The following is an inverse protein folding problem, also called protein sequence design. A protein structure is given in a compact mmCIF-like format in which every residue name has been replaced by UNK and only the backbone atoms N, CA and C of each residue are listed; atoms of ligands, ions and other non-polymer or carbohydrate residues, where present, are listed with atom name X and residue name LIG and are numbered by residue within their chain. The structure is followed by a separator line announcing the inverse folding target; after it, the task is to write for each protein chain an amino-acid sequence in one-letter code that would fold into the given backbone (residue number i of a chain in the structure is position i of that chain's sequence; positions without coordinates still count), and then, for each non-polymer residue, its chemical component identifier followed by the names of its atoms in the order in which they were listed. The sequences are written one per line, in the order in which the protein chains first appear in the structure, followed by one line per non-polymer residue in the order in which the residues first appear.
data_IF_080055850989
#
_entry.id   IF_080055850989
#
_cell.length_a   1.000
_cell.length_b   1.000
_cell.length_c   1.000
_cell.angle_alpha   90.00
_cell.angle_beta   90.00
_cell.angle_gamma   90.00
#
_symmetry.space_group_name_H-M   'P 1'
#
loop_
_entity.id
_entity.type
_entity.pdbx_description
1 polymer ?
#
# COMPACT_ATOMS: atom_id res chain seq x y z
N UNK A 1 -19.13 18.51 -28.33
CA UNK A 1 -17.99 19.42 -27.47
C UNK A 1 -18.54 19.67 -26.12
N UNK A 2 -18.23 19.69 -24.69
CA UNK A 2 -18.07 20.02 -23.39
C UNK A 2 -16.51 19.70 -23.58
N UNK A 3 -15.42 20.56 -23.23
CA UNK A 3 -14.76 20.58 -22.56
C UNK A 3 -14.29 20.28 -20.90
N UNK A 4 -13.43 19.29 -21.06
CA UNK A 4 -13.91 18.96 -19.65
C UNK A 4 -11.98 19.16 -18.83
N UNK A 5 -11.68 19.58 -20.10
CA UNK A 5 -9.61 20.02 -19.01
C UNK A 5 -9.37 21.24 -19.48
N UNK A 6 -9.56 22.16 -18.72
CA UNK A 6 -9.11 23.33 -18.57
C UNK A 6 -9.33 23.52 -17.00
N UNK A 7 -7.34 24.00 -16.36
CA UNK A 7 -7.38 24.36 -15.03
C UNK A 7 -7.56 23.79 -14.17
N UNK A 8 -6.42 23.00 -13.37
CA UNK A 8 -6.09 23.31 -11.91
C UNK A 8 -4.63 23.90 -12.08
N UNK A 9 -4.88 25.68 -11.64
CA UNK A 9 -3.70 26.15 -11.63
C UNK A 9 -2.75 26.11 -10.28
N UNK A 10 -1.63 25.96 -10.46
CA UNK A 10 -0.56 26.16 -9.60
C UNK A 10 -0.57 25.22 -8.49
N UNK A 11 0.43 24.50 -8.19
CA UNK A 11 1.95 24.46 -7.93
C UNK A 11 1.80 25.92 -7.15
N UNK A 12 1.03 26.38 -6.02
CA UNK A 12 2.21 26.51 -4.52
C UNK A 12 1.07 27.08 -3.56
N UNK A 13 1.54 26.17 -2.64
CA UNK A 13 1.34 26.13 -1.29
C UNK A 13 0.86 25.63 -0.27
N UNK A 14 1.27 24.72 0.46
CA UNK A 14 1.52 23.90 2.06
C UNK A 14 1.15 22.39 1.58
N UNK A 15 2.42 21.46 1.42
CA UNK A 15 2.49 19.98 1.73
C UNK A 15 1.35 18.96 1.19
N UNK A 16 0.19 19.10 0.61
CA UNK A 16 -0.27 18.45 0.20
C UNK A 16 0.15 17.18 -0.69
N UNK A 17 -0.88 15.82 -0.41
CA UNK A 17 -0.24 15.35 -1.55
C UNK A 17 -0.71 15.10 -2.84
N UNK A 18 0.58 14.44 -3.74
CA UNK A 18 0.57 14.96 -5.27
C UNK A 18 -0.61 13.73 -5.63
N UNK A 19 -1.67 13.66 -6.47
CA UNK A 19 -2.39 13.09 -7.47
C UNK A 19 -2.23 11.80 -7.21
N UNK A 20 -0.66 11.59 -7.67
CA UNK A 20 -0.32 10.02 -7.69
C UNK A 20 0.02 9.74 -6.50
N UNK A 21 0.14 10.43 -5.68
CA UNK A 21 0.30 9.24 -4.28
C UNK A 21 -0.63 9.11 -3.90
N UNK A 22 -1.75 9.79 -3.91
CA UNK A 22 -3.60 9.40 -3.30
C UNK A 22 -3.95 8.05 -4.56
N UNK A 23 -3.64 8.22 -5.40
CA UNK A 23 -4.34 6.72 -6.29
C UNK A 23 -3.46 6.07 -5.80
N UNK A 24 -1.79 5.69 -5.31
CA UNK A 24 -1.25 4.84 -4.93
C UNK A 24 -1.73 4.53 -3.53
N UNK A 25 -1.53 4.87 -2.73
CA UNK A 25 -2.64 4.94 -1.42
C UNK A 25 -3.71 3.93 -1.54
N UNK A 26 -4.35 4.69 -2.85
CA UNK A 26 -5.80 3.96 -2.49
C UNK A 26 -5.69 1.91 -3.28
N UNK A 27 -4.83 2.36 -3.78
CA UNK A 27 -4.23 1.20 -5.02
C UNK A 27 -3.17 0.40 -3.93
N UNK A 28 -2.85 0.83 -2.70
CA UNK A 28 -1.99 0.44 -2.02
C UNK A 28 -0.39 0.00 -2.64
N UNK A 29 0.05 0.69 -3.50
CA UNK A 29 1.20 0.62 -4.37
C UNK A 29 2.45 1.37 -3.30
N UNK A 30 2.02 2.58 -2.58
CA UNK A 30 2.82 2.88 -1.56
C UNK A 30 4.34 2.30 -1.05
N UNK A 31 5.64 1.97 -1.42
CA UNK A 31 6.26 2.05 -0.06
C UNK A 31 5.88 2.20 1.64
N UNK A 32 6.09 1.55 2.53
CA UNK A 32 5.82 1.19 3.71
C UNK A 32 6.10 2.72 4.37
N UNK A 33 7.16 3.24 4.31
CA UNK A 33 7.66 4.54 4.66
C UNK A 33 6.44 6.40 3.83
N UNK A 34 6.32 5.50 2.76
CA UNK A 34 5.16 6.71 2.09
C UNK A 34 4.00 6.42 2.60
N UNK A 35 3.38 5.40 2.54
CA UNK A 35 2.06 4.93 3.07
C UNK A 35 2.11 5.91 4.81
N UNK A 36 3.09 5.00 5.14
CA UNK A 36 2.64 6.11 7.10
C UNK A 36 3.13 7.06 7.13
N UNK A 37 3.71 8.28 6.12
CA UNK A 37 3.44 9.59 6.26
C UNK A 37 2.46 10.19 5.73
N UNK A 38 1.80 9.61 4.36
CA UNK A 38 0.87 9.67 3.65
C UNK A 38 -0.40 10.09 4.66
N UNK A 39 -0.70 8.78 5.48
CA UNK A 39 -1.74 8.32 6.35
C UNK A 39 -1.22 9.21 8.06
N UNK A 40 -0.20 9.64 8.01
CA UNK A 40 -0.26 11.08 9.34
C UNK A 40 -1.01 12.15 8.46
N UNK A 41 -0.30 12.56 7.25
CA UNK A 41 -1.05 13.51 6.58
C UNK A 41 -2.41 13.81 6.64
N UNK A 42 -3.00 12.71 6.15
CA UNK A 42 -4.78 12.49 6.97
C UNK A 42 -5.09 12.80 7.65
N UNK A 43 -4.33 12.54 9.03
CA UNK A 43 -5.03 13.50 10.06
C UNK A 43 -4.98 14.98 10.00
N UNK A 44 -3.94 15.39 9.72
CA UNK A 44 -4.18 17.02 9.89
C UNK A 44 -4.50 17.40 8.57
N UNK A 45 -4.16 16.98 7.24
CA UNK A 45 -5.39 17.30 6.05
C UNK A 45 -6.71 16.82 5.71
N UNK A 46 -7.52 18.20 6.06
CA UNK A 46 -9.08 17.56 6.15
C UNK A 46 -9.34 17.02 4.01
N UNK A 47 -8.50 18.39 3.51
CA UNK A 47 -8.64 18.51 1.51
C UNK A 47 -8.13 17.02 1.46
N UNK A 48 -7.00 16.47 1.49
CA UNK A 48 -6.48 15.02 1.14
C UNK A 48 -7.04 13.68 1.90
N UNK A 49 -7.89 13.90 2.42
CA UNK A 49 -9.12 13.14 3.43
C UNK A 49 -10.01 13.04 1.99
N UNK A 50 -10.12 14.00 1.69
CA UNK A 50 -11.69 14.41 0.63
C UNK A 50 -10.97 13.62 -0.11
N UNK A 51 -10.16 13.91 -0.71
CA UNK A 51 -9.75 13.51 -2.31
C UNK A 51 -9.00 11.72 -2.23
N UNK A 52 -8.55 11.29 -0.93
CA UNK A 52 -8.73 9.75 -1.03
C UNK A 52 -10.16 9.17 -0.51
N UNK A 53 -11.07 9.90 -0.16
CA UNK A 53 -12.42 9.47 -0.18
C UNK A 53 -12.94 9.19 -1.70
N UNK A 54 -12.96 10.25 -2.14
CA UNK A 54 -12.97 10.57 -4.14
C UNK A 54 -12.67 9.48 -4.31
N UNK A 55 -11.51 8.98 -4.52
CA UNK A 55 -10.57 8.18 -5.38
C UNK A 55 -11.39 6.58 -4.65
N UNK A 56 -11.22 6.50 -3.68
CA UNK A 56 -11.53 4.89 -3.16
C UNK A 56 -13.10 4.63 -3.91
N UNK A 57 -14.16 5.83 -3.77
CA UNK A 57 -15.47 5.69 -4.39
C UNK A 57 -15.28 5.44 -5.86
N UNK A 58 -14.51 6.10 -6.61
CA UNK A 58 -14.73 5.73 -8.00
C UNK A 58 -13.65 4.64 -7.70
N UNK A 59 -12.98 3.64 -7.21
CA UNK A 59 -12.64 2.45 -7.14
C UNK A 59 -13.30 1.76 -6.73
N UNK A 60 -14.41 1.93 -6.01
CA UNK A 60 -15.29 0.80 -5.78
C UNK A 60 -16.08 0.60 -7.03
N UNK A 61 -16.72 1.81 -7.43
CA UNK A 61 -17.91 1.93 -8.54
C UNK A 61 -16.91 1.19 -9.60
N UNK A 62 -15.81 1.52 -9.46
CA UNK A 62 -15.04 0.27 -10.82
C UNK A 62 -15.38 -1.24 -10.93
N UNK A 63 -14.69 -1.44 -8.99
CA UNK A 63 -15.28 -2.80 -9.04
C UNK A 63 -16.10 -3.48 -8.92
N UNK A 64 -17.33 -3.06 -9.14
CA UNK A 64 -18.86 -2.70 -8.68
C UNK A 64 -19.37 -3.23 -10.00
N UNK A 65 -18.78 -2.48 -10.98
CA UNK A 65 -19.01 -2.92 -12.78
C UNK A 65 -17.88 -3.68 -13.47
N UNK A 66 -17.23 -3.79 -12.69
CA UNK A 66 -16.30 -5.16 -13.38
C UNK A 66 -16.98 -6.77 -13.32
N UNK A 67 -16.99 -6.74 -14.79
CA UNK A 67 -17.82 -8.26 -14.99
C UNK A 67 -17.51 -8.89 -13.80
N UNK A 68 -18.23 -9.88 -13.50
CA UNK A 68 -18.16 -10.98 -12.24
C UNK A 68 -16.66 -11.99 -13.51
N UNK A 69 -15.49 -11.30 -12.59
CA UNK A 69 -14.43 -12.23 -12.68
C UNK A 69 -14.33 -13.58 -11.99
N UNK A 70 -15.08 -14.95 -13.00
CA UNK A 70 -15.55 -16.06 -12.53
C UNK A 70 -14.22 -17.04 -12.18
N UNK A 71 -13.52 -16.99 -10.97
CA UNK A 71 -12.79 -17.93 -10.50
C UNK A 71 -13.19 -19.74 -11.13
N UNK A 72 -12.48 -20.26 -11.70
CA UNK A 72 -12.39 -21.61 -12.45
C UNK A 72 -12.57 -22.87 -11.19
N UNK A 73 -13.56 -23.70 -10.96
CA UNK A 73 -14.18 -24.36 -9.78
C UNK A 73 -12.91 -24.66 -9.34
N UNK A 74 -11.94 -25.70 -10.21
CA UNK A 74 -10.93 -26.21 -9.97
C UNK A 74 -9.53 -25.37 -9.61
N UNK A 75 -9.32 -23.82 -9.17
CA UNK A 75 -9.13 -23.24 -8.70
C UNK A 75 -9.44 -22.62 -7.54
N UNK A 76 -10.84 -22.85 -7.24
CA UNK A 76 -11.11 -22.97 -5.91
C UNK A 76 -10.74 -23.48 -4.72
N UNK A 77 -11.20 -24.98 -5.40
CA UNK A 77 -10.81 -26.27 -5.04
C UNK A 77 -9.10 -26.18 -4.07
N UNK A 78 -8.50 -25.87 -5.10
CA UNK A 78 -7.01 -25.57 -4.69
C UNK A 78 -6.70 -24.83 -3.94
N UNK A 79 -7.31 -23.28 -3.63
CA UNK A 79 -7.33 -22.43 -2.81
C UNK A 79 -7.56 -23.11 -1.20
N UNK A 80 -8.80 -23.85 -1.60
CA UNK A 80 -9.14 -24.48 -0.41
C UNK A 80 -8.34 -25.85 0.32
N UNK A 81 -7.22 -25.80 -0.38
CA UNK A 81 -6.13 -27.18 -0.13
C UNK A 81 -5.01 -26.64 0.70
N UNK A 82 -4.87 -25.15 0.20
CA UNK A 82 -3.44 -24.57 0.81
C UNK A 82 -3.73 -24.79 2.48
N UNK A 83 -4.37 -24.75 3.26
CA UNK A 83 -4.08 -24.90 4.43
C UNK A 83 -3.89 -25.62 5.44
N UNK A 84 -4.57 -27.17 4.46
CA UNK A 84 -4.17 -28.63 4.58
C UNK A 84 -2.22 -28.87 4.29
N UNK A 85 -1.82 -28.09 3.15
CA UNK A 85 -0.48 -28.23 2.29
C UNK A 85 0.40 -27.48 3.04
N UNK A 86 -0.30 -26.76 3.94
CA UNK A 86 1.17 -25.71 4.94
C UNK A 86 1.41 -26.40 6.03
N UNK A 87 2.44 -27.32 6.15
CA UNK A 87 3.19 -27.62 7.09
C UNK A 87 3.41 -27.35 8.28
N UNK A 88 2.65 -26.76 9.38
CA UNK A 88 3.27 -26.22 10.53
C UNK A 88 4.57 -25.70 11.23
N UNK A 89 5.18 -26.71 10.46
CA UNK A 89 6.65 -27.00 10.83
C UNK A 89 7.98 -26.21 9.96
N UNK A 90 7.42 -25.78 9.14
CA UNK A 90 8.31 -24.74 8.24
C UNK A 90 8.60 -23.52 8.92
N UNK A 91 9.28 -23.00 9.81
CA UNK A 91 10.01 -22.13 10.69
C UNK A 91 8.26 -21.09 10.29
N UNK A 92 8.24 -20.27 11.37
CA UNK A 92 6.86 -19.32 10.73
C UNK A 92 7.83 -17.85 9.87
N UNK A 93 7.55 -17.41 8.96
CA UNK A 93 7.33 -16.03 8.95
C UNK A 93 8.43 -15.69 8.38
N UNK A 94 8.77 -15.74 6.48
CA UNK A 94 9.52 -15.55 5.99
C UNK A 94 9.17 -13.88 5.87
N UNK A 95 8.00 -13.70 5.87
CA UNK A 95 7.43 -11.69 6.28
C UNK A 95 7.08 -11.57 7.31
N UNK A 96 8.00 -10.17 8.24
CA UNK A 96 7.62 -10.01 9.50
C UNK A 96 5.73 -9.51 9.25
N UNK A 97 5.15 -9.30 10.19
CA UNK A 97 4.33 -8.56 10.09
C UNK A 97 3.71 -6.92 9.33
N UNK A 98 5.58 -6.69 10.06
CA UNK A 98 5.33 -5.26 8.93
C UNK A 98 5.52 -5.26 7.24
N UNK A 99 5.30 -6.62 6.86
CA UNK A 99 5.37 -7.45 5.01
C UNK A 99 7.24 -7.40 4.63
N UNK A 100 8.17 -6.72 5.40
CA UNK A 100 9.54 -6.51 5.30
C UNK A 100 9.39 -8.27 5.01
N UNK A 101 10.63 -8.44 3.94
CA UNK A 101 11.47 -9.83 3.91
C UNK A 101 12.09 -9.85 5.50
N UNK A 102 11.82 -10.74 6.20
CA UNK A 102 12.74 -11.65 7.46
C UNK A 102 14.34 -11.56 6.87
N UNK A 103 15.36 -11.06 8.13
CA UNK A 103 16.80 -11.15 8.22
C UNK A 103 16.91 -12.58 7.64
N UNK A 104 17.70 -13.23 6.93
CA UNK A 104 17.76 -14.61 6.88
C UNK A 104 18.63 -14.96 7.44
N UNK A 105 19.85 -14.16 7.22
CA UNK A 105 21.47 -14.19 7.73
C UNK A 105 21.46 -13.51 9.27
N UNK A 106 22.45 -13.89 9.89
CA UNK A 106 22.84 -12.93 11.18
C UNK A 106 23.36 -11.57 10.57
N UNK A 107 24.02 -11.73 9.35
CA UNK A 107 24.65 -10.30 8.23
C UNK A 107 23.41 -9.30 8.22
N UNK A 108 22.36 -10.17 7.66
CA UNK A 108 21.11 -8.91 7.52
C UNK A 108 20.70 -8.54 8.40
N UNK A 109 20.37 -9.28 9.31
CA UNK A 109 20.21 -8.89 11.05
C UNK A 109 20.75 -7.62 11.35
N UNK A 110 22.15 -7.48 11.22
CA UNK A 110 22.88 -6.62 11.67
C UNK A 110 23.13 -5.41 10.78
N UNK A 111 22.96 -5.54 9.75
CA UNK A 111 22.66 -4.43 8.49
C UNK A 111 21.29 -3.63 8.87
N UNK A 112 20.37 -4.72 9.21
CA UNK A 112 19.17 -3.87 9.97
C UNK A 112 19.24 -3.10 11.03
N UNK A 113 20.17 -3.89 12.07
CA UNK A 113 20.22 -2.99 13.48
C UNK A 113 21.11 -1.69 13.60
N UNK A 114 22.31 -2.01 12.36
CA UNK A 114 23.12 -0.53 11.76
C UNK A 114 21.89 0.90 11.08
N UNK A 115 21.26 0.11 10.41
CA UNK A 115 20.34 0.90 9.89
C UNK A 115 19.39 2.00 10.52
N UNK A 116 18.56 1.18 11.79
CA UNK A 116 18.05 1.67 12.79
C UNK A 116 18.45 2.69 13.88
N UNK A 117 19.83 2.26 14.23
CA UNK A 117 20.50 2.79 14.91
C UNK A 117 20.59 4.62 14.02
N UNK A 118 20.54 5.62 14.76
CA UNK A 118 19.98 7.04 14.52
C UNK A 118 22.23 7.17 14.31
N UNK A 119 22.76 7.62 13.65
CA UNK A 119 23.80 8.20 13.01
C UNK A 119 24.42 8.85 14.13
N UNK A 120 24.59 8.57 15.31
CA UNK A 120 25.78 9.33 16.40
C UNK A 120 26.59 9.91 16.00
N UNK A 121 26.81 11.01 14.84
CA UNK A 121 27.71 11.57 14.43
C UNK A 121 28.28 12.51 15.48
N UNK A 122 29.49 12.17 15.80
CA UNK A 122 30.58 13.20 16.25
C UNK A 122 30.75 14.03 15.25
#
# INVERSE_FOLDING_TARGET
MTSFVENFPGELSVDHLSTEAIAALVDGELSRRAEHRAKIHLVHCESCRAEVRAQRSAAHRLREHASAVHTPGGLMEKLQRIPDECDEDEAPHRFSVDGCRRPETLVDRVDLLLRKLPFLGK
#
